data_IF_970588557841
#
_entry.id   IF_970588557841
#
_cell.length_a   1.000
_cell.length_b   1.000
_cell.length_c   1.000
_cell.angle_alpha   90.00
_cell.angle_beta   90.00
_cell.angle_gamma   90.00
#
_symmetry.space_group_name_H-M   'P 1'
#
loop_
_entity.id
_entity.type
_entity.pdbx_description
1 polymer ?
#
# COMPACT_ATOMS: atom_id res chain seq x y z
N UNK A 1 30.55 -7.19 -19.56
CA UNK A 1 28.88 -6.64 -19.41
C UNK A 1 28.59 -5.87 -18.32
N UNK A 2 28.17 -4.55 -18.31
CA UNK A 2 27.85 -3.40 -17.32
C UNK A 2 26.59 -4.28 -16.49
N UNK A 3 26.88 -4.36 -15.39
CA UNK A 3 26.08 -4.52 -14.56
C UNK A 3 25.28 -3.06 -13.72
N UNK A 4 24.03 -3.23 -13.31
CA UNK A 4 22.74 -2.10 -12.49
C UNK A 4 24.40 -1.79 -11.38
N UNK A 5 24.69 -2.81 -10.90
CA UNK A 5 25.64 -1.87 -9.74
C UNK A 5 27.12 -1.39 -9.95
N UNK A 6 27.16 -0.97 -11.18
CA UNK A 6 28.39 -0.65 -11.69
C UNK A 6 28.27 0.88 -11.68
N UNK A 7 26.63 0.84 -11.80
CA UNK A 7 26.44 2.46 -12.28
C UNK A 7 27.01 3.45 -11.09
N UNK A 8 26.85 4.49 -10.85
CA UNK A 8 27.11 5.14 -9.65
C UNK A 8 25.54 5.41 -8.65
N UNK A 9 26.01 5.73 -7.54
CA UNK A 9 25.00 6.07 -6.55
C UNK A 9 23.80 6.38 -6.71
N UNK A 10 24.17 7.54 -7.27
CA UNK A 10 23.09 8.88 -8.05
C UNK A 10 21.91 8.04 -9.06
N UNK A 11 22.83 7.53 -9.87
CA UNK A 11 21.89 7.47 -11.09
C UNK A 11 21.22 5.53 -10.66
N UNK A 12 21.63 4.96 -9.83
CA UNK A 12 20.60 3.97 -9.40
C UNK A 12 19.94 4.12 -8.46
N UNK A 13 19.99 5.17 -7.87
CA UNK A 13 19.37 5.95 -6.92
C UNK A 13 18.18 6.45 -7.67
N UNK A 14 17.99 7.28 -8.78
CA UNK A 14 17.56 8.25 -9.68
C UNK A 14 16.36 6.92 -10.71
N UNK A 15 17.51 6.15 -11.10
CA UNK A 15 16.34 4.72 -11.66
C UNK A 15 15.20 4.10 -10.56
N UNK A 16 15.86 4.53 -9.59
CA UNK A 16 14.97 3.31 -8.14
C UNK A 16 13.76 4.38 -8.17
N UNK A 17 13.83 5.87 -8.06
CA UNK A 17 12.60 6.91 -7.81
C UNK A 17 11.82 6.86 -8.91
N UNK A 18 12.17 6.73 -10.32
CA UNK A 18 11.40 6.64 -11.63
C UNK A 18 10.79 5.19 -11.78
N UNK A 19 10.91 4.64 -11.05
CA UNK A 19 10.24 3.20 -11.13
C UNK A 19 9.42 2.40 -9.94
N UNK A 20 9.24 3.89 -9.33
CA UNK A 20 8.01 3.85 -8.49
C UNK A 20 6.58 3.86 -8.46
N UNK A 21 5.85 2.84 -8.46
CA UNK A 21 4.46 3.09 -9.35
C UNK A 21 3.33 4.63 -8.99
N UNK A 22 2.84 4.50 -9.88
CA UNK A 22 2.24 5.47 -10.10
C UNK A 22 0.68 5.06 -9.22
N UNK A 23 0.33 5.99 -8.45
CA UNK A 23 -1.13 6.25 -7.75
C UNK A 23 -2.05 5.16 -8.07
N UNK A 24 -2.31 3.97 -6.94
CA UNK A 24 -3.21 3.00 -6.96
C UNK A 24 -4.67 3.40 -6.24
N UNK A 25 -5.39 2.47 -6.72
CA UNK A 25 -6.70 2.06 -6.03
C UNK A 25 -6.44 0.81 -5.27
N UNK A 26 -6.38 0.57 -4.02
CA UNK A 26 -6.14 0.26 -2.92
C UNK A 26 -8.16 -0.45 -2.02
N UNK A 27 -8.00 -1.32 -2.25
CA UNK A 27 -9.41 -1.71 -1.87
C UNK A 27 -8.78 -2.67 -0.48
N UNK A 28 -9.63 -2.97 0.71
CA UNK A 28 -9.66 -2.88 2.02
C UNK A 28 -10.37 -3.50 2.59
N UNK A 29 -10.46 -5.21 3.11
CA UNK A 29 -11.42 -5.74 3.98
C UNK A 29 -10.44 -6.53 4.57
N UNK A 30 -11.73 -7.14 5.52
CA UNK A 30 -11.53 -7.36 6.92
C UNK A 30 -12.21 -9.47 6.54
N UNK A 31 -11.28 -10.32 6.62
CA UNK A 31 -11.47 -11.42 6.75
C UNK A 31 -11.83 -12.56 8.06
N UNK A 32 -12.03 -11.58 9.00
CA UNK A 32 -12.28 -12.48 10.46
C UNK A 32 -10.61 -12.04 11.48
N UNK A 33 -9.65 -12.01 10.91
CA UNK A 33 -8.17 -11.78 11.31
C UNK A 33 -7.70 -10.61 11.45
N UNK A 34 -7.42 -10.73 9.93
CA UNK A 34 -6.30 -9.32 9.23
C UNK A 34 -7.15 -8.66 8.47
N UNK A 35 -6.77 -7.52 8.33
CA UNK A 35 -6.92 -6.89 7.00
C UNK A 35 -6.34 -7.39 6.03
N UNK A 36 -7.05 -7.40 4.98
CA UNK A 36 -6.95 -8.39 3.23
C UNK A 36 -6.93 -6.95 2.82
N UNK A 37 -6.29 -6.80 1.98
CA UNK A 37 -5.95 -5.73 0.29
C UNK A 37 -5.82 -6.73 -0.55
N UNK A 38 -6.43 -6.31 -1.73
CA UNK A 38 -5.79 -5.92 -3.00
C UNK A 38 -4.33 -5.67 -3.78
N UNK A 39 -3.71 -4.38 -3.09
CA UNK A 39 -2.68 -4.21 -3.05
C UNK A 39 -1.57 -4.96 -3.00
N UNK A 40 -1.03 -5.59 -3.79
CA UNK A 40 -0.02 -6.12 -4.20
C UNK A 40 1.44 -5.26 -3.68
N UNK A 41 2.50 -5.59 -3.04
CA UNK A 41 3.88 -4.83 -3.34
C UNK A 41 3.90 -4.24 -3.72
N UNK A 42 4.65 -2.94 -4.48
CA UNK A 42 5.20 -2.45 -5.28
C UNK A 42 6.23 -3.39 -5.44
N UNK A 43 5.87 -3.85 -7.11
CA UNK A 43 7.44 -5.07 -7.12
C UNK A 43 8.60 -4.39 -7.19
N UNK A 44 8.88 -3.55 -6.71
CA UNK A 44 10.38 -2.42 -6.51
C UNK A 44 10.35 -2.73 -5.23
N UNK A 45 10.16 -3.30 -4.21
CA UNK A 45 9.95 -3.79 -2.71
C UNK A 45 10.71 -5.20 -2.53
N UNK A 46 10.42 -5.59 -3.91
CA UNK A 46 11.12 -7.11 -3.90
C UNK A 46 12.45 -7.61 -4.91
N UNK A 47 12.68 -6.32 -5.39
CA UNK A 47 13.86 -6.32 -6.09
C UNK A 47 15.61 -6.57 -5.53
N UNK A 48 15.63 -5.63 -4.88
CA UNK A 48 16.82 -5.97 -4.07
C UNK A 48 16.21 -4.97 -2.37
N UNK A 49 17.54 -4.55 -1.24
CA UNK A 49 17.87 -3.89 -0.22
C UNK A 49 17.65 -2.39 -0.95
N UNK A 50 18.52 -1.78 -1.79
CA UNK A 50 18.09 -0.57 -2.37
C UNK A 50 17.09 0.01 -3.14
N UNK A 51 16.45 -0.60 -3.70
CA UNK A 51 15.00 -0.76 -4.17
C UNK A 51 13.97 -0.58 -3.07
N UNK A 52 13.88 -1.12 -2.48
CA UNK A 52 13.18 -1.70 -1.19
C UNK A 52 13.61 0.11 0.05
N UNK A 53 14.67 0.56 0.44
CA UNK A 53 14.70 1.36 1.25
C UNK A 53 14.26 2.59 -0.32
N UNK A 54 14.30 2.37 -1.24
CA UNK A 54 13.53 3.54 -2.05
C UNK A 54 11.88 4.04 -1.98
N UNK A 55 11.52 2.24 -1.62
CA UNK A 55 10.06 2.26 -2.05
C UNK A 55 9.13 3.13 -0.47
N UNK A 56 10.44 2.54 0.64
CA UNK A 56 10.30 2.91 1.70
C UNK A 56 9.96 4.16 2.59
N UNK A 57 10.62 5.32 1.38
CA UNK A 57 10.58 6.89 2.08
C UNK A 57 9.30 6.95 1.53
N UNK A 58 8.38 6.14 0.54
CA UNK A 58 6.97 6.65 0.30
C UNK A 58 6.06 5.82 0.51
N UNK A 59 5.78 4.19 0.41
CA UNK A 59 5.16 3.48 1.06
C UNK A 59 5.35 3.42 2.38
N UNK A 60 4.38 3.05 2.82
CA UNK A 60 4.62 2.32 4.33
C UNK A 60 3.26 1.07 4.59
N UNK A 61 4.19 0.24 5.44
CA UNK A 61 3.23 -1.39 5.78
C UNK A 61 2.03 -0.77 7.32
N UNK A 62 1.01 0.04 6.46
CA UNK A 62 -0.11 0.34 7.24
C UNK A 62 -1.11 0.03 7.83
N UNK A 63 -2.08 -0.65 7.35
CA UNK A 63 -3.12 -1.61 8.09
C UNK A 63 -3.17 -3.00 8.82
N UNK A 64 -2.33 -2.43 10.23
CA UNK A 64 -2.22 -3.60 11.35
C UNK A 64 -3.40 -4.20 11.72
N UNK A 65 -3.41 -5.25 11.98
CA UNK A 65 -4.93 -5.57 12.82
C UNK A 65 -4.91 -5.47 14.23
N UNK A 66 -6.05 -5.34 14.71
CA UNK A 66 -6.26 -5.29 16.31
C UNK A 66 -5.97 -6.12 17.15
N UNK A 67 -6.36 -7.61 16.62
CA UNK A 67 -5.70 -8.37 16.87
C UNK A 67 -4.18 -8.86 17.06
N UNK A 68 -3.38 -8.03 16.99
CA UNK A 68 -1.90 -8.10 16.71
C UNK A 68 -0.93 -8.82 15.46
N UNK A 69 -1.73 -9.42 14.18
CA UNK A 69 -1.09 -9.57 13.27
C UNK A 69 -0.81 -7.92 12.67
N UNK A 70 0.75 -8.20 11.90
CA UNK A 70 1.40 -6.96 11.43
C UNK A 70 0.83 -6.38 9.76
N UNK A 71 0.81 -5.22 9.69
CA UNK A 71 0.48 -4.51 8.86
C UNK A 71 1.10 -5.06 7.30
N UNK A 72 0.29 -5.39 6.39
CA UNK A 72 1.21 -6.24 5.11
C UNK A 72 0.76 -5.43 3.78
N UNK A 73 0.00 -4.67 4.15
CA UNK A 73 -0.42 -3.45 3.15
C UNK A 73 -0.21 -2.67 2.90
N UNK A 74 0.90 -2.09 1.77
CA UNK A 74 1.82 -0.80 1.33
C UNK A 74 0.95 -0.08 1.13
N UNK A 75 0.73 1.11 1.71
CA UNK A 75 0.07 2.27 1.40
C UNK A 75 0.97 3.87 1.46
N UNK A 76 0.24 4.49 0.64
CA UNK A 76 0.59 5.99 0.82
C UNK A 76 -0.62 6.78 0.74
N UNK A 77 -0.82 7.38 1.59
CA UNK A 77 -1.71 8.23 1.95
C UNK A 77 -2.07 9.16 1.18
N UNK A 78 -0.79 9.96 0.27
CA UNK A 78 -1.15 10.91 -0.44
C UNK A 78 -1.22 10.59 -1.79
N UNK A 79 -0.42 9.69 -2.11
CA UNK A 79 -0.93 8.97 -3.61
C UNK A 79 -2.24 7.94 -3.76
N UNK A 80 -2.00 7.37 -2.74
CA UNK A 80 -3.39 5.70 -2.99
C UNK A 80 -4.66 6.29 -2.82
N UNK A 81 -5.59 6.01 -3.26
CA UNK A 81 -7.17 5.66 -3.01
C UNK A 81 -7.47 4.64 -2.22
N UNK A 82 -7.84 4.99 -1.13
CA UNK A 82 -8.42 3.72 -0.55
C UNK A 82 -9.81 3.27 -0.72
N UNK A 83 -10.64 2.01 -0.96
CA UNK A 83 -11.46 1.75 -1.20
C UNK A 83 -11.59 1.04 0.35
N UNK A 84 -12.67 0.72 1.22
CA UNK A 84 -13.14 0.44 2.26
C UNK A 84 -14.26 -0.33 2.48
N UNK A 85 -14.43 -1.32 3.41
CA UNK A 85 -15.66 -2.23 3.69
C UNK A 85 -15.62 -1.73 4.74
N UNK A 86 -17.25 -1.80 5.15
CA UNK A 86 -17.90 -1.33 6.36
C UNK A 86 -17.37 -1.99 7.79
N UNK A 87 -17.01 -3.44 7.53
CA UNK A 87 -16.80 -4.02 8.70
C UNK A 87 -15.45 -4.15 8.98
N UNK A 88 -14.24 -3.70 8.19
CA UNK A 88 -12.80 -3.40 7.82
C UNK A 88 -12.54 -1.77 8.62
N UNK A 89 -13.32 -0.88 8.14
CA UNK A 89 -13.65 0.37 8.65
C UNK A 89 -13.91 0.35 10.22
N UNK A 90 -14.80 -0.26 10.46
CA UNK A 90 -15.67 -0.28 12.13
C UNK A 90 -14.49 -1.34 13.13
N UNK A 91 -13.33 -1.93 12.67
CA UNK A 91 -12.29 -2.53 13.32
C UNK A 91 -10.99 -2.08 13.13
N UNK A 92 -10.88 -0.70 12.56
CA UNK A 92 -9.51 -0.30 12.11
C UNK A 92 -9.63 0.74 13.74
N UNK A 93 -7.72 0.28 14.04
CA UNK A 93 -7.36 1.31 14.94
C UNK A 93 -7.78 2.66 14.58
N UNK A 94 -7.65 3.40 16.52
CA UNK A 94 -8.55 5.13 15.97
C UNK A 94 -7.08 5.98 15.29
N UNK A 95 -6.11 5.54 15.20
CA UNK A 95 -5.02 6.14 15.21
C UNK A 95 -5.32 6.13 13.78
N UNK A 96 -5.08 5.30 12.87
CA UNK A 96 -5.05 5.14 11.53
C UNK A 96 -6.39 5.08 10.96
N UNK A 97 -7.47 5.24 11.58
CA UNK A 97 -8.72 6.03 11.20
C UNK A 97 -9.04 7.40 11.22
N UNK A 98 -8.29 7.94 12.16
CA UNK A 98 -7.81 9.16 11.86
C UNK A 98 -7.02 9.92 10.48
N UNK A 99 -6.15 9.05 9.75
CA UNK A 99 -5.55 9.38 9.05
C UNK A 99 -6.33 9.16 7.77
N UNK A 100 -7.66 8.31 7.90
CA UNK A 100 -8.38 7.60 6.80
C UNK A 100 -9.39 8.98 6.55
N UNK A 101 -10.06 9.06 7.66
CA UNK A 101 -11.41 9.90 7.63
C UNK A 101 -10.77 11.62 6.72
N UNK A 102 -9.21 11.90 6.58
CA UNK A 102 -8.89 13.09 5.91
C UNK A 102 -8.36 12.72 4.42
N UNK A 103 -8.39 11.40 4.19
CA UNK A 103 -8.49 11.24 2.49
C UNK A 103 -9.96 11.45 1.61
N UNK A 104 -9.98 11.90 0.73
CA UNK A 104 -11.31 12.17 -0.09
C UNK A 104 -11.47 10.61 -0.39
N UNK A 105 -12.42 10.06 0.37
CA UNK A 105 -12.74 8.90 0.28
C UNK A 105 -14.18 8.61 -0.66
N UNK A 106 -14.35 7.83 -1.73
CA UNK A 106 -15.60 7.50 -2.16
C UNK A 106 -16.04 6.17 -1.20
N UNK A 107 -17.37 6.07 -0.84
CA UNK A 107 -17.74 5.10 -0.08
C UNK A 107 -17.80 3.90 -0.74
N UNK A 108 -17.85 2.03 -0.14
CA UNK A 108 -18.12 1.48 -0.52
C UNK A 108 -19.10 0.77 -0.44
N UNK A 109 -19.59 0.94 -2.44
CA UNK A 109 -21.17 0.83 -2.75
C UNK A 109 -21.22 -1.28 -3.05
N UNK A 110 -21.75 -1.75 -2.65
CA UNK A 110 -22.29 -3.35 -2.87
C UNK A 110 -21.84 -3.57 -4.66
N UNK A 111 -21.85 -2.58 -5.14
CA UNK A 111 -22.13 -2.50 -6.84
C UNK A 111 -20.17 -2.44 -7.00
N UNK A 112 -19.21 -2.00 -6.28
CA UNK A 112 -18.07 -2.19 -6.09
C UNK A 112 -17.46 -3.11 -5.62
N UNK A 113 -18.20 -4.46 -4.80
CA UNK A 113 -17.91 -5.16 -4.38
C UNK A 113 -17.13 -6.67 -5.59
N UNK A 114 -18.68 -6.40 -6.36
CA UNK A 114 -18.36 -7.52 -7.55
C UNK A 114 -17.56 -7.64 -8.29
N UNK A 115 -16.77 -5.77 -8.48
CA UNK A 115 -15.93 -6.27 -9.76
C UNK A 115 -14.21 -6.06 -9.10
N UNK A 116 -14.08 -6.65 -7.56
CA UNK A 116 -13.42 -6.91 -7.10
C UNK A 116 -12.89 -8.07 -6.86
N UNK A 117 -14.02 -9.09 -6.86
CA UNK A 117 -13.90 -10.86 -6.88
C UNK A 117 -13.92 -11.56 -7.92
N UNK A 118 -14.11 -10.86 -9.08
CA UNK A 118 -13.32 -11.07 -10.60
C UNK A 118 -12.34 -11.10 -11.22
#
# INVERSE_FOLDING_TARGET
>A
MASFSSLPAELRIAIWQFSIPEPRNVVLSWNGREFKSNGTPPNMAHVCHEAREEVSKIYHLTFASPSGAPAKTWFDFTRDVLFITDDALERMPEETLSRVQKLKHFRYTAAMAIKCSS
#
